data_IF_017279140462
#
_entry.id   IF_017279140462
#
_cell.length_a   1.000
_cell.length_b   1.000
_cell.length_c   1.000
_cell.angle_alpha   90.00
_cell.angle_beta   90.00
_cell.angle_gamma   90.00
#
_symmetry.space_group_name_H-M   'P 1'
#
loop_
_entity.id
_entity.type
_entity.pdbx_description
1 polymer ?
#
# COMPACT_ATOMS: atom_id res chain seq x y z
N UNK A 1 -0.37 30.16 2.13
CA UNK A 1 -0.40 28.37 1.64
C UNK A 1 -0.67 28.05 2.78
N UNK A 2 -2.39 27.33 2.77
CA UNK A 2 -2.36 26.69 4.35
C UNK A 2 -1.40 25.59 3.91
N UNK A 3 -0.72 25.32 4.75
CA UNK A 3 -0.25 23.81 5.33
C UNK A 3 -0.82 22.79 5.80
N UNK A 4 -1.83 22.07 4.60
CA UNK A 4 -2.69 20.83 4.96
C UNK A 4 -1.96 19.95 6.17
N UNK A 5 -1.85 20.37 7.56
CA UNK A 5 -1.79 19.60 8.48
C UNK A 5 -2.32 18.05 8.45
N UNK A 6 -1.90 17.50 8.76
CA UNK A 6 -1.69 15.61 8.93
C UNK A 6 -2.25 14.87 9.84
N UNK A 7 -3.11 14.56 10.08
CA UNK A 7 -3.56 13.24 11.23
C UNK A 7 -2.82 12.41 11.27
N UNK A 8 -1.37 12.47 11.76
CA UNK A 8 -1.11 11.25 12.01
C UNK A 8 -1.41 10.23 12.75
N UNK A 9 -2.50 10.34 13.91
CA UNK A 9 -3.66 9.46 14.14
C UNK A 9 -4.58 8.75 13.55
N UNK A 10 -4.87 9.39 12.24
CA UNK A 10 -5.91 8.88 11.11
C UNK A 10 -5.24 8.65 10.52
N UNK A 11 -3.29 8.34 10.07
CA UNK A 11 -2.57 6.93 9.06
C UNK A 11 -2.48 6.16 10.30
N UNK A 12 -2.58 5.87 11.65
CA UNK A 12 -2.37 4.72 12.03
C UNK A 12 -1.30 4.61 13.14
N UNK A 13 -0.95 6.56 13.45
CA UNK A 13 0.31 6.37 14.60
C UNK A 13 -0.45 6.22 15.60
N UNK A 14 0.02 5.38 16.75
CA UNK A 14 -0.56 5.04 18.29
C UNK A 14 1.03 5.06 19.32
N UNK A 15 0.27 4.95 20.34
CA UNK A 15 0.75 4.99 21.50
C UNK A 15 2.24 3.67 21.61
N UNK A 16 1.97 2.66 21.28
CA UNK A 16 2.71 2.21 21.20
C UNK A 16 4.22 2.42 19.64
N UNK A 17 3.48 3.01 18.85
CA UNK A 17 4.81 3.97 18.00
C UNK A 17 5.19 5.06 18.73
N UNK A 18 4.77 5.76 19.29
CA UNK A 18 5.27 6.90 20.61
C UNK A 18 6.31 6.50 21.04
N UNK A 19 6.18 4.93 21.65
CA UNK A 19 6.56 4.23 22.96
C UNK A 19 8.04 3.97 22.37
N UNK A 20 8.07 4.18 20.90
CA UNK A 20 9.30 3.27 20.40
C UNK A 20 10.12 4.22 19.62
N UNK A 21 9.26 5.33 19.11
CA UNK A 21 9.77 7.05 19.15
C UNK A 21 10.62 7.88 20.40
N UNK A 22 10.55 8.04 21.62
CA UNK A 22 11.04 8.34 22.39
C UNK A 22 12.29 8.30 23.11
N UNK A 23 13.22 6.98 22.19
CA UNK A 23 14.53 6.74 22.28
C UNK A 23 15.25 7.91 20.82
N UNK A 24 14.54 8.65 20.74
CA UNK A 24 14.84 9.46 19.88
C UNK A 24 14.25 10.80 19.44
N UNK A 25 13.92 11.67 20.93
CA UNK A 25 13.41 12.67 21.12
C UNK A 25 13.75 14.18 19.88
N UNK A 26 14.80 14.34 19.40
CA UNK A 26 15.15 14.69 18.55
C UNK A 26 14.38 14.82 17.02
N UNK A 27 13.86 13.37 16.77
CA UNK A 27 13.43 13.31 15.56
C UNK A 27 11.98 13.22 15.59
N UNK A 28 11.09 13.70 14.71
CA UNK A 28 9.70 13.65 14.26
C UNK A 28 9.75 12.74 13.21
N UNK A 29 8.00 11.81 13.94
CA UNK A 29 7.78 10.71 13.07
C UNK A 29 7.06 11.38 12.15
N UNK A 30 7.14 9.96 11.31
CA UNK A 30 6.47 10.33 9.53
C UNK A 30 6.34 8.95 9.01
N UNK A 31 5.08 8.64 7.83
CA UNK A 31 4.42 7.92 7.04
C UNK A 31 5.04 7.82 5.70
N UNK A 32 6.09 6.61 5.39
CA UNK A 32 6.06 6.74 4.13
C UNK A 32 5.15 6.47 3.16
N UNK A 33 5.21 7.48 2.23
CA UNK A 33 4.38 7.04 1.07
C UNK A 33 5.02 6.97 0.03
N UNK A 34 6.12 7.06 -0.39
CA UNK A 34 6.53 6.52 -1.19
C UNK A 34 8.54 6.70 -1.68
N UNK A 35 8.39 5.52 -2.19
CA UNK A 35 10.32 5.36 -2.25
C UNK A 35 10.99 5.57 -3.71
N UNK A 36 11.82 6.38 -3.76
CA UNK A 36 12.21 6.67 -5.23
C UNK A 36 13.85 6.95 -5.34
N UNK A 37 14.13 5.82 -6.19
CA UNK A 37 16.08 6.00 -5.45
C UNK A 37 16.84 6.37 -4.73
N UNK A 38 16.47 6.14 -3.31
CA UNK A 38 17.24 6.42 -1.95
C UNK A 38 16.03 7.65 -1.42
N UNK A 39 15.36 8.51 -2.28
CA UNK A 39 14.49 9.29 -2.03
C UNK A 39 13.05 8.84 -1.14
N UNK A 40 12.92 8.95 0.08
CA UNK A 40 11.24 8.95 0.94
C UNK A 40 10.53 10.32 0.54
N UNK A 41 9.67 9.86 0.07
CA UNK A 41 8.10 11.05 0.26
C UNK A 41 7.68 10.39 1.76
N UNK A 42 7.49 11.26 2.60
CA UNK A 42 7.05 11.18 3.94
C UNK A 42 5.64 11.99 4.14
N UNK A 43 4.66 11.49 4.64
CA UNK A 43 3.44 12.07 5.38
C UNK A 43 3.94 12.27 7.08
N UNK A 44 4.29 13.83 7.18
CA UNK A 44 4.88 14.26 8.63
C UNK A 44 3.70 15.22 8.76
N UNK A 45 3.53 15.37 10.38
CA UNK A 45 1.77 16.38 11.06
C UNK A 45 2.18 17.79 9.95
N UNK A 46 3.31 18.13 9.65
CA UNK A 46 3.34 19.35 8.63
C UNK A 46 3.09 19.58 7.66
N UNK A 47 2.43 18.00 7.12
CA UNK A 47 2.47 17.71 5.30
C UNK A 47 3.50 16.58 5.10
N UNK A 48 2.99 16.77 3.91
CA UNK A 48 4.57 15.78 2.77
C UNK A 48 5.88 16.48 2.83
N UNK A 49 6.58 15.66 2.91
CA UNK A 49 7.78 15.86 2.96
C UNK A 49 9.15 15.28 2.24
N UNK A 50 10.16 15.41 2.00
CA UNK A 50 11.64 14.65 0.92
C UNK A 50 12.23 14.33 2.26
N UNK A 51 12.94 13.19 2.50
CA UNK A 51 13.73 12.76 3.11
C UNK A 51 14.68 11.57 2.35
N UNK A 52 15.95 11.72 2.56
CA UNK A 52 16.83 11.16 2.17
C UNK A 52 17.00 9.78 3.31
N UNK A 53 17.99 9.14 3.04
CA UNK A 53 18.63 7.97 4.07
C UNK A 53 19.76 8.72 4.63
N UNK A 54 19.56 8.42 6.44
CA UNK A 54 20.82 8.52 6.75
C UNK A 54 21.87 7.40 7.16
N UNK A 55 22.45 7.85 7.81
CA UNK A 55 23.78 7.11 7.70
C UNK A 55 23.46 5.86 8.56
N UNK A 56 22.98 5.68 9.68
CA UNK A 56 22.58 4.61 10.20
C UNK A 56 21.27 3.78 9.30
N UNK A 57 20.71 3.59 8.84
CA UNK A 57 19.93 3.31 8.17
C UNK A 57 20.71 2.82 6.85
N UNK A 58 21.27 2.96 6.36
CA UNK A 58 21.80 2.41 4.83
C UNK A 58 23.46 2.03 5.89
N UNK A 59 23.84 1.91 6.54
CA UNK A 59 24.94 0.51 7.43
C UNK A 59 23.82 -0.48 7.34
N UNK A 60 22.92 -0.37 8.04
CA UNK A 60 21.57 -1.45 8.25
C UNK A 60 21.31 -2.33 6.90
N UNK A 61 21.05 -1.43 5.88
CA UNK A 61 20.30 -1.91 4.74
C UNK A 61 21.43 -2.41 4.04
N UNK A 62 22.68 -2.15 4.16
CA UNK A 62 24.18 -2.86 3.74
C UNK A 62 24.42 -4.61 3.97
N UNK A 63 23.68 -4.55 5.23
CA UNK A 63 24.04 -5.93 5.88
C UNK A 63 22.23 -6.28 5.37
N UNK A 64 21.61 -5.69 5.64
CA UNK A 64 19.92 -7.06 5.04
C UNK A 64 18.57 -5.21 4.05
N UNK A 65 19.32 -5.60 3.12
CA UNK A 65 17.89 -5.21 2.52
C UNK A 65 16.71 -5.02 3.14
N UNK A 66 15.86 -5.88 3.58
CA UNK A 66 14.92 -5.85 4.13
C UNK A 66 14.58 -4.47 5.34
N UNK A 67 15.72 -4.19 5.76
CA UNK A 67 15.87 -2.51 6.27
C UNK A 67 15.33 -1.49 5.74
N UNK A 68 15.51 -1.44 4.29
CA UNK A 68 15.10 -0.35 3.50
C UNK A 68 13.65 0.39 3.82
N UNK A 69 13.75 1.41 3.87
CA UNK A 69 12.31 1.93 4.15
C UNK A 69 11.54 1.03 2.95
N UNK A 70 10.01 1.09 3.40
CA UNK A 70 8.97 0.17 2.05
C UNK A 70 8.06 1.40 2.00
N UNK A 71 6.63 1.88 1.31
CA UNK A 71 5.85 2.01 1.25
C UNK A 71 4.83 1.57 2.58
N UNK A 72 4.15 2.51 3.51
CA UNK A 72 3.73 2.16 4.75
C UNK A 72 4.42 1.88 5.55
N UNK A 73 5.79 2.27 6.31
CA UNK A 73 6.99 2.57 7.38
C UNK A 73 6.42 3.60 8.00
N UNK A 74 6.27 3.32 8.93
CA UNK A 74 6.65 4.53 9.87
C UNK A 74 8.11 4.78 10.13
N UNK A 75 8.58 5.75 10.43
CA UNK A 75 10.10 6.31 10.11
C UNK A 75 10.09 7.73 11.07
N UNK A 76 11.60 7.98 11.82
CA UNK A 76 11.89 8.92 12.28
C UNK A 76 12.49 9.61 11.31
N UNK A 77 12.13 11.31 11.59
CA UNK A 77 13.20 12.10 10.65
C UNK A 77 13.93 13.27 11.32
N UNK A 78 15.01 13.38 11.14
CA UNK A 78 15.90 14.66 11.69
C UNK A 78 15.73 16.05 10.49
N UNK A 79 15.74 16.66 11.08
CA UNK A 79 15.64 18.22 10.40
C UNK A 79 17.46 18.74 10.11
N UNK A 80 17.84 19.06 9.95
CA UNK A 80 19.23 19.60 9.71
C UNK A 80 19.07 20.88 9.53
N UNK A 81 20.04 22.05 9.88
CA UNK A 81 20.37 23.13 9.65
C UNK A 81 19.67 23.84 8.29
N UNK A 82 20.07 23.33 7.64
CA UNK A 82 20.20 23.42 6.04
C UNK A 82 19.11 23.25 5.47
N UNK A 83 17.79 23.25 6.25
CA UNK A 83 16.41 22.23 5.84
C UNK A 83 16.39 20.67 5.04
N UNK A 84 17.55 20.30 5.44
CA UNK A 84 17.67 18.99 4.22
C UNK A 84 17.33 17.81 6.14
N UNK A 85 16.67 17.03 4.63
CA UNK A 85 15.59 15.66 5.91
C UNK A 85 16.09 14.37 5.41
N UNK A 86 16.36 13.74 6.56
CA UNK A 86 16.95 11.97 7.02
C UNK A 86 15.93 11.56 7.21
N UNK A 87 15.97 10.65 7.07
CA UNK A 87 15.30 8.86 7.47
C UNK A 87 16.64 8.48 8.78
N UNK A 88 16.05 8.49 10.10
CA UNK A 88 17.11 8.18 10.71
C UNK A 88 16.73 7.08 11.74
N UNK A 89 15.64 6.39 11.70
CA UNK A 89 15.13 5.37 11.98
C UNK A 89 14.08 5.10 10.95
N UNK A 90 14.09 3.57 10.65
CA UNK A 90 12.96 2.66 10.61
C UNK A 90 12.09 1.71 11.43
N UNK A 91 11.23 2.28 12.13
CA UNK A 91 10.34 1.77 13.11
C UNK A 91 10.00 0.01 12.78
N UNK A 92 9.67 -0.42 14.11
CA UNK A 92 9.52 -2.32 13.61
C UNK A 92 8.13 -2.09 13.15
N UNK A 93 8.54 -3.14 11.68
CA UNK A 93 7.04 -3.57 11.34
C UNK A 93 5.94 -4.19 11.91
N UNK A 94 5.05 -4.15 12.12
CA UNK A 94 3.79 -4.98 12.78
C UNK A 94 3.62 -5.78 11.38
N UNK A 95 3.21 -5.31 10.04
CA UNK A 95 2.98 -6.06 9.53
C UNK A 95 3.80 -5.92 7.97
N UNK A 96 4.14 -6.90 7.09
CA UNK A 96 4.95 -6.51 5.89
C UNK A 96 4.22 -7.79 4.75
N UNK A 97 4.01 -7.36 4.19
CA UNK A 97 4.34 -8.02 2.43
C UNK A 97 5.28 -8.44 1.89
N UNK A 98 5.86 -9.52 1.90
CA UNK A 98 7.25 -9.74 1.33
C UNK A 98 7.12 -10.69 0.18
N UNK A 99 7.42 -9.90 -1.14
CA UNK A 99 7.51 -10.83 -2.46
C UNK A 99 8.81 -11.11 -2.34
N UNK A 100 8.95 -13.02 -2.18
CA UNK A 100 10.72 -13.74 -2.79
C UNK A 100 10.88 -14.05 -3.91
N UNK A 101 10.22 -13.55 -5.11
CA UNK A 101 10.75 -13.63 -6.18
C UNK A 101 11.54 -12.42 -6.89
N UNK A 102 11.58 -11.51 -6.21
CA UNK A 102 11.90 -9.97 -6.80
C UNK A 102 13.67 -9.95 -6.13
N UNK A 103 14.32 -10.63 -5.73
CA UNK A 103 15.81 -10.47 -4.75
C UNK A 103 16.79 -11.38 -5.41
N UNK A 104 18.04 -10.79 -5.57
CA UNK A 104 19.11 -11.23 -6.10
C UNK A 104 19.43 -12.61 -4.68
N UNK A 105 19.82 -13.52 -4.78
CA UNK A 105 20.00 -14.52 -3.97
C UNK A 105 19.47 -14.75 -2.76
N UNK A 106 17.73 -15.00 -2.45
CA UNK A 106 17.23 -15.47 -1.82
C UNK A 106 16.29 -14.37 -0.69
N UNK A 107 16.65 -12.66 -0.80
CA UNK A 107 16.38 -12.05 0.03
C UNK A 107 14.86 -11.96 -0.23
N UNK A 108 13.96 -11.66 0.22
CA UNK A 108 12.80 -11.04 -0.29
C UNK A 108 12.47 -9.91 0.09
N UNK A 109 11.94 -8.85 -0.46
CA UNK A 109 11.72 -7.27 -1.17
C UNK A 109 10.16 -7.21 -0.18
N UNK A 110 10.36 -6.41 0.78
CA UNK A 110 9.16 -5.84 1.35
C UNK A 110 8.69 -5.08 0.68
N UNK A 111 7.45 -5.18 0.08
CA UNK A 111 6.83 -4.68 -0.89
C UNK A 111 5.40 -3.41 -0.17
N UNK A 112 5.22 -3.69 1.13
CA UNK A 112 4.54 -3.10 1.72
C UNK A 112 4.42 -3.30 2.94
N UNK A 113 4.35 -2.19 4.14
CA UNK A 113 4.48 -2.78 5.48
C UNK A 113 3.23 -2.06 6.33
N UNK A 114 2.92 -2.22 7.40
CA UNK A 114 1.91 -1.63 8.54
C UNK A 114 0.53 -1.36 7.85
N UNK A 115 -0.08 -2.71 7.35
CA UNK A 115 -1.19 -2.88 6.58
C UNK A 115 -2.18 -3.34 7.80
N UNK A 116 -3.36 -2.65 8.00
CA UNK A 116 -4.35 -3.32 8.67
C UNK A 116 -5.33 -4.55 7.91
N UNK A 117 -5.30 -4.71 6.48
CA UNK A 117 -6.08 -5.18 5.64
C UNK A 117 -4.99 -5.28 4.69
N UNK A 118 -5.11 -6.39 4.00
CA UNK A 118 -4.39 -7.09 2.62
C UNK A 118 -5.65 -7.55 1.42
N UNK A 119 -5.91 -6.94 0.84
CA UNK A 119 -6.91 -6.74 -0.11
C UNK A 119 -6.13 -7.52 -1.19
N UNK A 120 -6.48 -8.62 -1.82
CA UNK A 120 -6.49 -9.40 -3.06
C UNK A 120 -7.35 -8.92 -4.26
N UNK A 121 -7.04 -8.21 -4.79
CA UNK A 121 -7.72 -7.23 -5.91
C UNK A 121 -7.52 -8.06 -7.17
N UNK A 122 -8.90 -8.62 -7.95
CA UNK A 122 -8.92 -9.23 -8.83
C UNK A 122 -9.99 -9.19 -9.73
N UNK A 123 -9.91 -8.83 -11.26
CA UNK A 123 -10.87 -8.46 -11.98
C UNK A 123 -12.61 -9.67 -12.17
N UNK A 124 -13.29 -9.15 -12.22
CA UNK A 124 -14.04 -9.88 -12.60
C UNK A 124 -13.85 -10.40 -14.00
N UNK A 125 -13.95 -9.59 -15.07
CA UNK A 125 -13.65 -9.87 -16.59
C UNK A 125 -12.05 -9.39 -16.71
N UNK A 126 -11.48 -10.56 -17.67
CA UNK A 126 -12.11 -11.25 -18.45
C UNK A 126 -12.30 -12.64 -17.70
N UNK A 127 -12.23 -12.77 -15.85
CA UNK A 127 -12.37 -13.62 -15.11
C UNK A 127 -11.51 -14.00 -13.91
N UNK A 128 -12.20 -14.28 -12.73
CA UNK A 128 -11.32 -14.46 -11.62
C UNK A 128 -10.35 -15.83 -12.22
N UNK A 129 -8.85 -15.27 -11.96
CA UNK A 129 -7.95 -16.35 -11.73
C UNK A 129 -7.65 -17.12 -10.31
N UNK A 130 -8.43 -18.31 -10.10
CA UNK A 130 -8.49 -18.72 -8.63
C UNK A 130 -7.09 -19.43 -8.40
N UNK A 131 -5.88 -19.71 -9.07
CA UNK A 131 -4.79 -20.30 -8.87
C UNK A 131 -4.07 -18.83 -7.91
N UNK A 132 -4.35 -17.65 -8.98
CA UNK A 132 -3.75 -16.33 -8.38
C UNK A 132 -4.13 -15.59 -7.59
N UNK A 133 -5.59 -15.92 -7.02
CA UNK A 133 -6.22 -15.53 -6.05
C UNK A 133 -5.35 -16.30 -4.70
N UNK A 134 -4.98 -17.74 -4.72
CA UNK A 134 -4.75 -18.85 -3.83
C UNK A 134 -3.53 -18.09 -3.58
N UNK A 135 -2.98 -17.96 -4.31
CA UNK A 135 -1.42 -17.15 -3.98
C UNK A 135 -0.98 -16.07 -3.35
N UNK A 136 -1.85 -15.09 -3.68
CA UNK A 136 -1.73 -13.69 -3.31
C UNK A 136 -2.24 -13.94 -2.04
N UNK A 137 -3.53 -14.60 -1.94
CA UNK A 137 -4.04 -14.87 -0.44
C UNK A 137 -3.30 -15.59 0.62
N UNK A 138 -2.17 -16.52 0.30
CA UNK A 138 -1.13 -16.92 1.19
C UNK A 138 -0.25 -15.58 1.44
N UNK A 139 0.45 -15.23 0.56
CA UNK A 139 1.01 -13.89 0.57
C UNK A 139 0.29 -12.70 1.52
N UNK A 140 -0.62 -12.68 1.83
CA UNK A 140 -1.63 -12.04 2.37
C UNK A 140 -1.34 -12.34 3.80
N UNK A 141 -1.86 -13.14 4.19
CA UNK A 141 -1.93 -14.47 5.45
C UNK A 141 -0.45 -14.21 5.94
N UNK A 142 0.19 -14.30 5.11
CA UNK A 142 1.84 -14.51 5.76
C UNK A 142 2.20 -13.05 6.05
N UNK A 143 1.96 -12.09 5.68
CA UNK A 143 2.07 -10.58 6.06
C UNK A 143 1.77 -10.65 7.79
N UNK A 144 0.53 -10.89 8.06
CA UNK A 144 0.43 -11.00 9.47
C UNK A 144 -1.31 -9.61 9.22
N UNK A 145 -1.10 -8.98 7.88
CA UNK A 145 -2.97 -8.05 7.72
C UNK A 145 -4.29 -9.19 7.72
N UNK A 146 -5.08 -8.85 8.00
CA UNK A 146 -6.47 -9.51 7.91
C UNK A 146 -6.54 -9.72 5.91
N UNK A 147 -6.59 -10.85 5.66
CA UNK A 147 -7.41 -11.08 3.91
C UNK A 147 -8.43 -10.52 3.94
N UNK A 148 -8.37 -10.11 2.50
CA UNK A 148 -9.69 -9.32 2.12
C UNK A 148 -9.68 -10.14 0.35
N UNK A 149 -10.82 -9.96 -0.13
CA UNK A 149 -11.08 -10.62 -1.73
C UNK A 149 -11.97 -9.39 -2.21
N UNK A 150 -11.32 -8.61 -3.17
CA UNK A 150 -12.08 -7.28 -3.84
C UNK A 150 -12.02 -8.15 -5.73
N UNK A 151 -13.33 -8.29 -5.88
CA UNK A 151 -13.29 -8.75 -7.19
C UNK A 151 -14.03 -6.97 -7.83
N UNK A 152 -13.15 -6.75 -8.52
CA UNK A 152 -13.16 -5.61 -9.76
C UNK A 152 -13.76 -5.53 -11.12
N UNK A 153 -14.53 -4.22 -11.68
CA UNK A 153 -15.35 -4.38 -12.52
C UNK A 153 -16.41 -5.01 -12.62
N UNK A 154 -17.27 -5.07 -11.39
CA UNK A 154 -18.57 -5.74 -10.96
C UNK A 154 -19.76 -5.56 -12.29
N UNK A 155 -19.56 -3.92 -12.62
CA UNK A 155 -20.45 -3.69 -14.09
C UNK A 155 -19.93 -4.25 -15.48
N UNK A 156 -19.08 -4.93 -15.47
CA UNK A 156 -18.55 -5.38 -16.85
C UNK A 156 -19.54 -6.88 -16.99
N UNK A 157 -19.92 -7.51 -15.84
CA UNK A 157 -20.50 -9.20 -15.89
C UNK A 157 -21.81 -8.90 -15.76
N UNK A 158 -22.54 -10.12 -16.46
CA UNK A 158 -24.04 -10.25 -16.64
C UNK A 158 -24.60 -10.33 -15.35
N UNK A 159 -24.04 -11.46 -14.63
CA UNK A 159 -24.20 -11.52 -12.95
C UNK A 159 -22.93 -11.84 -11.79
N UNK A 160 -22.54 -10.90 -11.65
CA UNK A 160 -21.88 -10.54 -10.67
C UNK A 160 -21.66 -11.47 -9.17
N UNK A 161 -22.91 -11.98 -8.63
CA UNK A 161 -23.04 -12.61 -7.54
C UNK A 161 -22.53 -14.11 -7.77
N UNK A 162 -23.04 -14.68 -9.07
CA UNK A 162 -22.61 -16.15 -9.23
C UNK A 162 -20.96 -15.79 -9.16
N UNK A 163 -19.55 -15.06 -9.95
CA UNK A 163 -18.83 -14.76 -9.57
C UNK A 163 -18.16 -14.76 -8.49
N UNK A 164 -18.96 -14.02 -7.31
CA UNK A 164 -18.39 -13.74 -5.94
C UNK A 164 -18.71 -15.58 -5.02
N UNK A 165 -19.82 -15.87 -5.58
CA UNK A 165 -20.33 -17.20 -5.07
C UNK A 165 -18.88 -18.52 -5.25
N UNK A 166 -18.65 -18.70 -6.82
CA UNK A 166 -17.68 -19.46 -7.14
C UNK A 166 -16.43 -18.96 -6.24
N UNK A 167 -16.09 -18.08 -6.30
CA UNK A 167 -14.66 -17.25 -5.67
C UNK A 167 -14.31 -17.76 -4.09
N UNK A 168 -16.00 -17.09 -3.23
CA UNK A 168 -16.01 -17.91 -2.35
C UNK A 168 -15.52 -18.76 -1.31
N UNK A 169 -15.89 -19.96 -2.47
CA UNK A 169 -16.42 -21.44 -2.40
C UNK A 169 -14.62 -21.92 -2.41
N UNK A 170 -13.93 -21.21 -3.15
CA UNK A 170 -12.08 -21.51 -3.38
C UNK A 170 -11.52 -20.82 -3.00
N UNK A 171 -12.23 -19.92 -1.63
CA UNK A 171 -11.32 -18.90 -0.46
C UNK A 171 -12.08 -18.77 0.59
N UNK A 172 -12.19 -20.53 1.27
CA UNK A 172 -13.36 -20.08 2.51
C UNK A 172 -12.61 -19.30 4.10
N UNK A 173 -13.80 -18.38 4.09
CA UNK A 173 -13.44 -17.84 5.90
C UNK A 173 -12.65 -16.58 4.76
N UNK A 174 -12.59 -16.32 3.98
CA UNK A 174 -12.40 -14.55 3.69
C UNK A 174 -13.24 -14.22 2.97
N UNK A 175 -13.57 -12.87 3.38
CA UNK A 175 -14.59 -11.84 2.90
C UNK A 175 -14.40 -11.65 1.20
N UNK A 176 -15.64 -11.30 0.75
CA UNK A 176 -15.46 -11.05 -0.89
C UNK A 176 -16.16 -10.40 -1.01
N UNK A 177 -15.84 -9.08 -1.98
CA UNK A 177 -16.28 -8.10 -1.94
C UNK A 177 -16.29 -8.08 -3.79
N UNK A 178 -17.97 -7.02 -4.18
CA UNK A 178 -17.69 -6.94 -5.74
C UNK A 178 -17.81 -5.69 -5.53
N UNK A 179 -17.16 -4.75 -6.46
CA UNK A 179 -17.11 -3.87 -6.95
C UNK A 179 -16.84 -3.18 -8.05
N UNK A 180 -17.05 -1.80 -8.46
CA UNK A 180 -17.18 -1.13 -9.21
C UNK A 180 -16.64 0.20 -9.27
N UNK A 181 -15.66 0.41 -9.27
CA UNK A 181 -14.31 2.01 -9.37
C UNK A 181 -15.45 3.02 -10.30
N UNK A 182 -15.75 2.51 -11.33
CA UNK A 182 -16.49 3.66 -12.25
C UNK A 182 -17.74 4.49 -12.08
N UNK A 183 -18.79 2.82 -11.28
CA UNK A 183 -19.80 3.41 -10.85
C UNK A 183 -20.13 3.68 -9.44
N UNK A 184 -19.26 3.39 -8.73
CA UNK A 184 -19.10 3.44 -7.13
C UNK A 184 -20.12 2.47 -6.38
N UNK A 185 -20.18 1.32 -7.46
CA UNK A 185 -21.04 0.34 -6.56
C UNK A 185 -19.95 -0.70 -5.95
N UNK A 186 -20.52 -0.50 -4.34
CA UNK A 186 -19.64 -2.28 -3.56
C UNK A 186 -18.24 -1.67 -2.87
N UNK A 187 -18.12 0.11 -2.81
CA UNK A 187 -16.82 1.47 -2.27
C UNK A 187 -17.38 1.58 -1.06
N UNK A 188 -18.77 1.19 -0.32
CA UNK A 188 -18.89 1.87 0.78
C UNK A 188 -18.41 0.87 2.03
N UNK A 189 -18.18 -0.80 1.68
CA UNK A 189 -18.02 -1.85 2.31
C UNK A 189 -16.50 -1.22 2.32
N UNK A 190 -16.06 -1.04 1.45
CA UNK A 190 -14.60 -1.05 1.05
C UNK A 190 -14.15 0.31 1.80
N UNK A 191 -14.78 1.29 1.72
CA UNK A 191 -14.49 2.19 2.71
C UNK A 191 -14.62 2.22 4.33
N UNK A 192 -15.59 1.38 4.25
CA UNK A 192 -15.00 1.05 5.58
C UNK A 192 -13.48 -0.05 6.40
N UNK A 193 -13.01 -0.34 5.46
CA UNK A 193 -11.24 -1.10 5.83
C UNK A 193 -10.54 0.30 5.44
N UNK A 194 -10.58 1.48 5.36
CA UNK A 194 -10.10 2.74 5.17
C UNK A 194 -10.15 3.39 6.34
N UNK A 195 -10.69 3.06 7.50
CA UNK A 195 -11.29 3.88 8.69
C UNK A 195 -10.14 4.56 9.33
N UNK A 196 -10.30 5.12 9.55
CA UNK A 196 -8.95 6.10 10.63
C UNK A 196 -8.15 4.92 11.34
N UNK A 197 -6.92 5.07 11.37
CA UNK A 197 -6.11 4.24 11.72
C UNK A 197 -5.85 3.19 11.18
N UNK A 198 -6.68 2.43 10.05
CA UNK A 198 -6.28 1.66 9.55
C UNK A 198 -5.75 1.71 8.09
N UNK A 199 -5.21 0.78 7.30
CA UNK A 199 -4.14 0.83 6.33
C UNK A 199 -4.52 -0.20 5.17
N UNK A 200 -5.66 -0.10 4.56
CA UNK A 200 -6.06 -0.85 3.57
C UNK A 200 -4.88 -1.45 2.40
N UNK A 201 -3.93 -2.41 2.24
CA UNK A 201 -2.92 -2.81 0.90
C UNK A 201 -3.88 -3.28 -0.08
N UNK A 202 -3.77 -3.13 -1.15
CA UNK A 202 -3.90 -3.46 -2.57
C UNK A 202 -2.97 -4.50 -3.17
N UNK A 203 -3.05 -5.87 -3.66
CA UNK A 203 -2.41 -6.85 -3.38
C UNK A 203 -3.00 -7.27 -5.10
N UNK A 204 -2.32 -7.68 -6.17
CA UNK A 204 -3.06 -8.19 -7.45
C UNK A 204 -2.24 -7.96 -8.50
N UNK A 205 -2.82 -8.71 -10.29
CA UNK A 205 -1.96 -8.29 -10.61
C UNK A 205 -2.35 -7.07 -11.68
N UNK A 206 -1.64 -6.43 -12.63
CA UNK A 206 -1.49 -5.58 -13.21
C UNK A 206 -3.13 -5.51 -13.96
N UNK A 207 -3.77 -4.21 -14.11
CA UNK A 207 -5.22 -4.04 -14.65
C UNK A 207 -6.25 -4.37 -14.17
N UNK A 208 -5.85 -5.08 -12.77
CA UNK A 208 -6.83 -6.06 -11.60
C UNK A 208 -7.67 -4.20 -11.37
N UNK A 209 -7.02 -2.81 -11.61
CA UNK A 209 -8.21 -1.95 -11.27
C UNK A 209 -7.82 -0.93 -9.95
N UNK A 210 -6.54 -1.96 -9.47
CA UNK A 210 -5.79 -0.96 -8.06
C UNK A 210 -6.07 0.57 -8.30
N UNK A 211 -5.36 0.82 -9.13
CA UNK A 211 -5.24 2.17 -9.01
C UNK A 211 -6.55 2.92 -9.43
N UNK A 212 -7.39 2.56 -10.16
CA UNK A 212 -8.76 3.15 -10.00
C UNK A 212 -9.84 2.77 -8.65
N UNK A 213 -9.44 1.92 -7.84
CA UNK A 213 -9.80 2.09 -6.53
C UNK A 213 -8.98 2.89 -5.87
N UNK A 214 -8.17 3.22 -5.56
CA UNK A 214 -7.65 4.28 -4.91
C UNK A 214 -7.78 5.17 -4.73
N UNK A 215 -8.14 5.54 -6.62
CA UNK A 215 -8.67 7.01 -6.73
C UNK A 215 -10.11 7.44 -6.56
N UNK A 216 -11.35 6.00 -6.39
CA UNK A 216 -12.38 6.24 -6.03
C UNK A 216 -12.45 6.50 -4.42
N UNK A 217 -11.53 6.13 -3.96
CA UNK A 217 -11.68 6.13 -1.93
C UNK A 217 -11.15 7.26 -2.15
N UNK A 218 -10.03 7.68 -2.36
CA UNK A 218 -9.27 8.85 -2.58
C UNK A 218 -10.31 9.87 -2.72
N UNK A 219 -11.74 9.63 -3.73
CA UNK A 219 -12.02 10.63 -4.11
C UNK A 219 -11.87 11.94 -5.14
N UNK A 220 -10.32 12.02 -5.72
CA UNK A 220 -9.84 12.63 -6.62
C UNK A 220 -8.63 11.53 -7.15
N UNK A 221 -8.21 12.06 -8.74
CA UNK A 221 -7.27 11.61 -9.64
C UNK A 221 -6.00 11.62 -8.80
N UNK A 222 -5.11 10.73 -8.12
CA UNK A 222 -4.20 10.50 -7.49
C UNK A 222 -3.15 10.16 -8.20
N UNK A 223 -3.77 8.99 -8.72
CA UNK A 223 -2.55 8.36 -9.08
C UNK A 223 -3.33 7.98 -10.82
N UNK A 224 -2.48 7.55 -11.98
CA UNK A 224 -2.49 7.52 -13.29
C UNK A 224 -2.82 5.88 -13.68
N UNK A 225 -4.09 6.06 -13.90
CA UNK A 225 -4.93 4.70 -14.31
C UNK A 225 -4.17 4.13 -15.77
N UNK A 226 -4.49 2.58 -15.88
CA UNK A 226 -4.17 2.18 -17.04
C UNK A 226 -4.86 2.96 -18.62
N UNK A 227 -6.09 3.68 -18.18
CA UNK A 227 -6.22 4.21 -19.41
C UNK A 227 -5.69 5.48 -19.34
N UNK A 228 -5.19 6.52 -18.52
CA UNK A 228 -4.66 7.42 -18.47
C UNK A 228 -3.36 7.64 -19.09
N UNK A 229 -2.33 6.63 -18.83
CA UNK A 229 -1.51 5.78 -18.92
C UNK A 229 -0.71 5.23 -20.58
N UNK A 230 -2.35 5.82 -21.62
CA UNK A 230 -2.10 5.30 -22.92
C UNK A 230 -2.30 7.08 -23.77
N UNK A 231 -3.06 7.78 -22.96
CA UNK A 231 -2.75 9.18 -23.40
C UNK A 231 -1.67 10.00 -23.76
N UNK A 232 -0.66 9.40 -22.36
CA UNK A 232 0.48 10.56 -22.52
C UNK A 232 1.65 10.33 -23.30
N UNK A 233 1.74 9.38 -24.30
CA UNK A 233 2.48 8.84 -25.21
C UNK A 233 4.37 8.97 -24.51
N UNK A 234 4.70 9.27 -23.46
CA UNK A 234 5.84 8.76 -23.25
C UNK A 234 6.38 7.89 -22.20
N UNK A 235 6.92 7.33 -23.23
CA UNK A 235 7.48 6.17 -22.82
C UNK A 235 8.30 5.93 -21.45
N UNK A 236 8.16 6.61 -20.35
CA UNK A 236 8.90 6.20 -19.15
C UNK A 236 7.95 5.33 -18.47
N UNK A 237 8.47 4.23 -17.87
CA UNK A 237 7.93 3.64 -16.85
C UNK A 237 8.19 4.36 -15.60
N UNK A 238 7.26 5.23 -15.38
CA UNK A 238 6.80 6.01 -13.91
C UNK A 238 6.88 4.73 -12.97
N UNK A 239 8.03 4.62 -11.88
CA UNK A 239 7.94 3.66 -10.73
C UNK A 239 6.56 2.74 -10.45
N UNK A 240 6.20 1.81 -11.14
CA UNK A 240 4.66 1.58 -11.22
C UNK A 240 4.17 1.09 -9.64
N UNK A 241 3.32 2.29 -9.39
CA UNK A 241 2.12 1.79 -8.34
C UNK A 241 2.94 1.48 -6.89
N UNK A 242 3.49 1.97 -6.35
CA UNK A 242 3.99 1.90 -4.90
C UNK A 242 3.84 3.30 -4.16
N UNK A 243 2.14 3.73 -3.93
CA UNK A 243 2.24 5.05 -3.12
C UNK A 243 1.03 4.27 -1.82
N UNK A 244 1.00 5.47 -0.95
CA UNK A 244 0.71 5.40 0.07
C UNK A 244 -0.45 6.08 -0.03
N UNK A 245 -1.66 6.85 -0.17
CA UNK A 245 -2.77 7.83 -0.30
C UNK A 245 -3.12 7.79 1.05
N UNK A 246 -3.32 8.70 1.67
CA UNK A 246 -4.15 9.36 2.52
C UNK A 246 -5.85 8.88 2.15
N UNK A 247 -6.90 8.51 2.65
CA UNK A 247 -8.20 8.67 2.58
C UNK A 247 -9.20 10.25 3.12
N UNK A 248 -9.50 10.52 2.66
CA UNK A 248 -10.74 11.90 3.39
C UNK A 248 -11.62 11.02 4.40
N UNK A 249 -11.29 11.75 5.45
CA UNK A 249 -12.30 10.88 6.68
C UNK A 249 -11.27 10.23 7.37
N UNK A 250 -10.02 9.69 6.87
CA UNK A 250 -8.86 9.17 7.94
C UNK A 250 -8.78 8.06 6.94
N UNK A 251 -7.44 7.58 8.01
CA UNK A 251 -6.79 5.73 7.39
C UNK A 251 -5.97 6.08 5.89
N UNK A 252 -5.49 4.88 5.36
CA UNK A 252 -4.51 4.81 4.28
C UNK A 252 -4.82 4.16 3.09
N UNK A 253 -4.52 4.56 2.03
CA UNK A 253 -4.72 2.75 0.56
C UNK A 253 -3.52 3.05 0.35
N UNK A 254 -2.82 1.33 0.44
CA UNK A 254 -1.34 1.57 -0.32
C UNK A 254 -1.59 0.63 -1.66
N UNK A 255 -1.25 1.39 -2.75
CA UNK A 255 -1.28 0.34 -3.97
C UNK A 255 0.41 -0.34 -3.81
N UNK A 256 0.63 -1.79 -3.83
CA UNK A 256 1.82 -2.07 -4.34
C UNK A 256 2.01 -2.64 -5.82
N UNK A 257 3.06 -2.48 -5.85
CA UNK A 257 3.34 -3.32 -7.47
C UNK A 257 2.69 -4.47 -8.60
N UNK A 258 2.59 -4.44 -9.32
CA UNK A 258 1.88 -6.04 -9.66
C UNK A 258 2.43 -7.08 -9.51
N UNK A 259 2.05 -7.87 -8.19
CA UNK A 259 2.31 -8.86 -8.32
C UNK A 259 2.06 -10.11 -8.97
N UNK A 260 3.22 -10.71 -9.49
CA UNK A 260 3.31 -11.86 -10.28
C UNK A 260 3.58 -13.05 -9.25
N UNK A 261 1.98 -13.80 -9.55
CA UNK A 261 2.41 -15.32 -8.81
C UNK A 261 3.04 -15.82 -9.26
N UNK A 262 4.34 -16.59 -8.68
CA UNK A 262 4.85 -17.80 -9.66
C UNK A 262 4.35 -18.83 -8.81
N UNK A 263 3.80 -19.45 -9.43
CA UNK A 263 3.27 -21.15 -9.33
C UNK A 263 4.32 -21.81 -9.14
N UNK A 264 4.17 -22.17 -7.35
CA UNK A 264 5.28 -23.34 -6.63
C UNK A 264 5.13 -24.42 -7.93
#
# INVERSE_FOLDING_TARGET
>A
MDFMTIDLTALGWDADWASDARRRADCQPGRVARVERGVCTVLGAAGPLRATLGGAVLATAARDRSYLPCVGDWVLLATWPDRHVTVEVVLPRRTAVVSRTTGRAGQGQVLAANLTVAAVVEPMRPGPDLGRIECLLALARESGARPLLVLTKADLVADPAAVVRQVAAAAPGVPVLPVSAQRGDGLDPLRAEVAPGRTLGLLGPSRAGRSSLVNALAGAVTLPTSASRRVDGAGRPHSAGRALVAVPGGGAVVETPGVRAVPG
#
